data_IF_839328846450
#
_entry.id   IF_839328846450
#
_cell.length_a   1.000
_cell.length_b   1.000
_cell.length_c   1.000
_cell.angle_alpha   90.00
_cell.angle_beta   90.00
_cell.angle_gamma   90.00
#
_symmetry.space_group_name_H-M   'P 1'
#
loop_
_entity.id
_entity.type
_entity.pdbx_description
1 polymer ?
#
# COMPACT_ATOMS: atom_id res chain seq x y z
N UNK A 1 1.16 -18.92 1.76
CA UNK A 1 0.30 -19.18 0.25
C UNK A 1 -0.12 -17.86 0.40
N UNK A 2 0.22 -16.97 -0.86
CA UNK A 2 -0.38 -15.26 -1.17
C UNK A 2 -1.69 -15.87 -1.29
N UNK A 3 -1.95 -14.61 -0.56
CA UNK A 3 -3.83 -14.82 -0.77
C UNK A 3 -4.62 -13.96 -1.51
N UNK A 4 -4.98 -14.97 -2.84
CA UNK A 4 -6.16 -14.14 -3.72
C UNK A 4 -6.78 -12.88 -2.98
N UNK A 5 -6.77 -11.97 -3.83
CA UNK A 5 -7.72 -10.43 -3.91
C UNK A 5 -8.78 -10.66 -4.56
N UNK A 6 -9.78 -10.86 -3.83
CA UNK A 6 -11.13 -11.69 -4.15
C UNK A 6 -11.76 -10.68 -5.49
N UNK A 7 -11.16 -9.60 -6.00
CA UNK A 7 -11.39 -8.62 -7.00
C UNK A 7 -10.64 -7.95 -7.98
N UNK A 8 -10.63 -8.99 -8.77
CA UNK A 8 -9.74 -8.82 -10.25
C UNK A 8 -10.45 -8.62 -11.40
N UNK A 9 -11.32 -7.55 -11.42
CA UNK A 9 -12.20 -6.88 -12.85
C UNK A 9 -11.70 -5.93 -13.49
N UNK A 10 -10.83 -5.95 -14.70
CA UNK A 10 -10.80 -5.13 -15.83
C UNK A 10 -10.74 -3.74 -15.83
N UNK A 11 -9.91 -3.48 -16.33
CA UNK A 11 -9.56 -2.72 -17.36
C UNK A 11 -8.26 -1.70 -16.91
N UNK A 12 -6.87 -1.85 -17.44
CA UNK A 12 -6.06 -0.43 -17.06
C UNK A 12 -5.79 -0.32 -15.75
N UNK A 13 -5.72 -0.76 -15.01
CA UNK A 13 -5.67 -0.91 -13.88
C UNK A 13 -4.21 -1.33 -13.34
N UNK A 14 -3.55 -0.72 -12.42
CA UNK A 14 -1.63 -0.84 -11.92
C UNK A 14 -2.31 -1.69 -10.76
N UNK A 15 -1.82 -2.62 -10.80
CA UNK A 15 -1.85 -3.90 -9.61
C UNK A 15 -0.48 -3.66 -8.97
N UNK A 16 -0.13 -3.32 -7.35
CA UNK A 16 0.86 -3.57 -6.49
C UNK A 16 0.22 -4.38 -5.65
N UNK A 17 0.90 -5.20 -5.28
CA UNK A 17 1.44 -6.28 -3.78
C UNK A 17 2.39 -6.16 -3.06
N UNK A 18 2.71 -5.46 -1.94
CA UNK A 18 3.56 -5.57 -1.05
C UNK A 18 3.68 -6.04 0.14
N UNK A 19 4.58 -6.57 1.09
CA UNK A 19 3.94 -7.26 2.10
C UNK A 19 5.29 -6.52 3.25
N UNK A 20 4.39 -6.19 4.52
CA UNK A 20 4.73 -5.68 5.99
C UNK A 20 5.41 -7.09 6.59
N UNK A 21 6.49 -7.12 6.91
CA UNK A 21 7.08 -8.43 7.86
C UNK A 21 8.35 -7.87 8.58
N UNK A 22 7.86 -8.01 9.85
CA UNK A 22 9.36 -8.31 10.99
C UNK A 22 9.24 -9.31 11.77
N UNK A 23 10.10 -10.45 11.63
CA UNK A 23 9.98 -11.69 12.50
C UNK A 23 10.79 -11.53 13.87
N UNK A 24 10.64 -10.46 14.03
CA UNK A 24 11.46 -9.98 15.40
C UNK A 24 10.75 -9.56 16.48
N UNK A 25 9.26 -9.21 15.60
CA UNK A 25 7.95 -8.27 16.54
C UNK A 25 7.14 -9.60 16.13
N UNK A 26 6.86 -10.27 15.49
CA UNK A 26 5.56 -11.09 14.89
C UNK A 26 5.57 -12.51 14.06
N UNK A 27 4.85 -13.27 14.22
CA UNK A 27 5.19 -14.69 13.08
C UNK A 27 4.10 -14.20 12.30
N UNK A 28 3.35 -13.02 12.34
CA UNK A 28 2.44 -12.69 11.54
C UNK A 28 2.53 -11.77 10.43
N UNK A 29 2.37 -11.42 9.11
CA UNK A 29 2.62 -10.68 8.24
C UNK A 29 1.53 -10.32 7.44
N UNK A 30 1.73 -9.05 6.79
CA UNK A 30 0.47 -8.18 6.46
C UNK A 30 0.96 -8.37 4.74
N UNK A 31 -0.16 -8.26 3.79
CA UNK A 31 0.30 -7.71 2.53
C UNK A 31 -1.15 -6.76 1.69
N UNK A 32 0.06 -5.45 1.64
CA UNK A 32 -0.95 -4.41 1.12
C UNK A 32 -0.99 -4.63 -0.71
N UNK A 33 -2.31 -5.10 -0.40
CA UNK A 33 -2.53 -4.53 -2.11
C UNK A 33 -3.27 -3.05 -2.54
N UNK A 34 -2.24 -2.77 -3.59
CA UNK A 34 -2.84 -1.30 -4.10
C UNK A 34 -3.38 -1.19 -5.45
N UNK A 35 -4.28 -0.80 -5.61
CA UNK A 35 -5.16 -0.74 -7.16
C UNK A 35 -5.42 0.48 -7.42
N UNK A 36 -4.90 0.81 -8.77
CA UNK A 36 -5.42 2.22 -9.64
C UNK A 36 -6.75 1.97 -10.21
N UNK A 37 -7.57 3.29 -10.54
CA UNK A 37 -8.68 2.84 -11.89
C UNK A 37 -8.30 4.12 -12.34
N UNK A 38 -8.44 3.82 -13.18
CA UNK A 38 -8.02 5.21 -14.60
C UNK A 38 -9.78 5.69 -14.29
N UNK A 39 -10.27 6.77 -13.86
CA UNK A 39 -11.10 7.40 -13.73
C UNK A 39 -10.95 8.49 -14.86
N UNK A 40 -11.67 8.78 -16.03
CA UNK A 40 -11.47 10.22 -16.64
C UNK A 40 -11.31 11.56 -16.29
N UNK A 41 -11.47 11.60 -14.70
CA UNK A 41 -11.81 12.80 -13.69
C UNK A 41 -10.45 12.94 -12.80
N UNK A 42 -9.94 11.56 -12.33
CA UNK A 42 -9.05 11.44 -11.18
C UNK A 42 -8.95 10.16 -11.56
N UNK A 43 -7.76 9.52 -11.30
CA UNK A 43 -7.25 8.41 -10.67
C UNK A 43 -6.87 7.85 -8.94
N UNK A 44 -7.64 7.57 -8.70
CA UNK A 44 -7.76 7.11 -6.97
C UNK A 44 -6.82 5.99 -6.86
N UNK A 45 -5.82 6.08 -5.78
CA UNK A 45 -5.66 4.53 -5.79
C UNK A 45 -6.29 3.74 -4.46
N UNK A 46 -6.94 2.68 -4.29
CA UNK A 46 -7.32 1.93 -3.51
C UNK A 46 -6.89 0.93 -2.82
N UNK A 47 -6.76 1.08 -1.68
CA UNK A 47 -5.60 0.07 -0.98
C UNK A 47 -6.44 -1.07 0.03
N UNK A 48 -5.70 -2.21 -0.13
CA UNK A 48 -6.56 -3.42 0.78
C UNK A 48 -4.92 -4.03 1.17
N UNK A 49 -5.46 -4.22 2.72
CA UNK A 49 -4.66 -4.68 3.78
C UNK A 49 -4.79 -6.32 3.78
N UNK A 50 -4.37 -7.32 3.80
CA UNK A 50 -4.48 -8.51 4.36
C UNK A 50 -3.87 -8.32 5.53
N UNK A 51 -4.32 -9.34 6.82
CA UNK A 51 -4.11 -10.04 8.19
C UNK A 51 -3.57 -11.12 8.34
N UNK A 52 -2.26 -11.82 8.42
CA UNK A 52 -2.17 -13.12 8.50
C UNK A 52 -2.53 -13.92 9.71
N UNK A 53 -2.70 -13.10 10.60
CA UNK A 53 -3.17 -13.10 12.21
C UNK A 53 -4.58 -13.12 11.91
N UNK A 54 -5.19 -12.70 11.33
CA UNK A 54 -6.62 -12.74 11.17
C UNK A 54 -7.66 -13.56 10.19
N UNK A 55 -6.30 -13.70 9.16
CA UNK A 55 -6.91 -14.02 7.68
C UNK A 55 -7.54 -13.35 7.05
N UNK A 56 -7.68 -11.82 7.12
CA UNK A 56 -8.65 -11.29 6.17
C UNK A 56 -8.15 -9.99 5.55
N UNK A 57 -8.87 -9.55 4.74
CA UNK A 57 -8.37 -8.71 3.81
C UNK A 57 -9.35 -7.33 4.49
N UNK A 58 -9.05 -5.82 4.87
CA UNK A 58 -9.85 -4.47 5.03
C UNK A 58 -9.44 -3.87 4.35
N UNK A 59 -10.18 -2.91 4.02
CA UNK A 59 -10.03 -1.79 2.93
C UNK A 59 -9.40 -0.57 3.90
N UNK A 60 -8.98 -0.08 3.24
CA UNK A 60 -8.22 1.20 3.59
C UNK A 60 -9.09 2.18 2.82
N UNK A 61 -9.78 3.37 4.40
CA UNK A 61 -10.08 4.44 3.91
C UNK A 61 -9.47 6.10 3.34
N UNK A 62 -8.06 5.81 3.31
CA UNK A 62 -7.12 6.56 2.77
C UNK A 62 -6.84 6.82 1.33
N UNK A 63 -7.52 7.94 0.63
CA UNK A 63 -7.19 7.94 -0.79
C UNK A 63 -5.97 8.28 -1.11
N UNK A 64 -5.12 7.70 -1.94
CA UNK A 64 -3.98 8.44 -2.82
C UNK A 64 -3.96 8.87 -4.26
N UNK A 65 -3.39 10.09 -4.37
CA UNK A 65 -3.17 10.61 -6.01
C UNK A 65 -2.43 9.48 -6.02
N UNK A 66 -2.79 8.70 -7.82
CA UNK A 66 -2.26 7.78 -8.65
C UNK A 66 -0.68 7.90 -8.90
N UNK A 67 -0.52 9.26 -9.05
CA UNK A 67 0.95 9.99 -9.23
C UNK A 67 1.96 9.52 -7.88
N UNK A 68 1.21 9.51 -6.65
CA UNK A 68 1.68 8.95 -5.39
C UNK A 68 2.63 7.56 -5.33
N UNK A 69 1.84 6.56 -6.45
CA UNK A 69 2.01 5.70 -6.36
C UNK A 69 2.69 5.17 -6.93
N UNK A 70 3.00 5.47 -8.07
CA UNK A 70 4.62 5.28 -9.21
C UNK A 70 5.31 4.26 -8.45
N UNK A 71 6.50 4.69 -7.67
CA UNK A 71 7.37 3.33 -7.02
C UNK A 71 6.64 2.70 -6.22
N UNK A 72 5.34 2.56 -5.59
CA UNK A 72 4.49 1.22 -4.79
C UNK A 72 5.19 0.21 -4.87
N UNK A 73 5.72 -0.06 -6.02
CA UNK A 73 6.58 -1.74 -6.31
C UNK A 73 7.98 -1.41 -5.97
N UNK A 74 8.46 -0.39 -5.62
CA UNK A 74 9.91 -0.31 -4.99
C UNK A 74 9.73 0.00 -3.63
N UNK A 75 8.45 -0.08 -2.59
CA UNK A 75 8.41 0.24 -1.72
C UNK A 75 9.51 -0.85 -0.96
N UNK A 76 10.08 -0.68 0.41
CA UNK A 76 9.91 -1.37 1.56
C UNK A 76 9.45 -1.39 3.10
N UNK A 77 9.69 -2.26 3.55
CA UNK A 77 8.98 -1.81 4.93
C UNK A 77 9.91 -2.08 6.01
N UNK A 78 10.10 -0.90 6.78
CA UNK A 78 10.42 -0.31 7.59
C UNK A 78 10.06 0.62 9.23
N UNK A 79 10.21 0.46 9.82
CA UNK A 79 10.16 1.23 10.98
C UNK A 79 8.10 1.24 10.77
N UNK A 80 7.76 -0.08 11.34
CA UNK A 80 5.57 -0.26 11.23
C UNK A 80 5.38 0.54 9.70
N UNK A 81 5.63 0.60 9.20
CA UNK A 81 5.27 1.22 7.60
C UNK A 81 5.97 0.46 6.32
N UNK A 82 4.89 0.97 5.32
CA UNK A 82 5.79 0.82 3.92
C UNK A 82 6.09 2.11 3.99
N UNK A 83 7.62 2.21 3.00
CA UNK A 83 7.91 2.86 2.64
C UNK A 83 8.45 3.38 1.05
N UNK A 84 7.92 4.38 0.45
CA UNK A 84 8.34 4.16 -1.23
C UNK A 84 8.81 6.01 -1.48
N UNK A 85 9.27 6.32 -2.32
CA UNK A 85 9.31 7.26 -3.26
C UNK A 85 8.34 7.21 -4.52
N UNK A 86 7.93 8.81 -4.35
CA UNK A 86 6.86 9.58 -5.30
C UNK A 86 7.72 9.58 -6.93
N UNK A 87 8.85 9.79 -7.50
CA UNK A 87 9.33 9.72 -8.76
C UNK A 87 10.89 9.28 -8.39
N UNK A 88 11.74 8.75 -9.48
CA UNK A 88 12.62 8.37 -9.65
C UNK A 88 13.77 9.14 -9.14
N UNK A 89 13.37 10.49 -9.28
CA UNK A 89 14.59 11.87 -8.83
C UNK A 89 14.03 11.80 -6.85
N UNK A 90 13.52 11.57 -6.45
CA UNK A 90 13.42 11.07 -5.20
C UNK A 90 12.88 12.38 -4.48
N UNK A 91 11.81 13.16 -4.87
CA UNK A 91 11.76 14.61 -4.90
C UNK A 91 10.64 14.45 -3.14
N UNK A 92 10.37 13.09 -3.15
CA UNK A 92 9.23 13.13 -1.74
C UNK A 92 9.14 11.67 -1.27
N UNK A 93 9.00 11.29 -0.15
CA UNK A 93 8.81 9.97 0.33
C UNK A 93 7.34 9.82 0.92
N UNK A 94 7.05 8.21 0.95
CA UNK A 94 5.64 8.52 1.05
C UNK A 94 5.50 6.85 2.16
N UNK A 95 5.00 7.30 3.84
CA UNK A 95 4.83 6.30 4.20
C UNK A 95 3.26 5.72 4.43
N UNK A 96 2.91 5.02 4.51
CA UNK A 96 1.57 3.93 5.18
C UNK A 96 1.92 3.43 6.28
N UNK A 97 1.42 3.67 7.09
CA UNK A 97 1.44 3.10 8.40
C UNK A 97 0.53 1.99 8.33
N UNK A 98 0.90 0.78 8.26
CA UNK A 98 0.51 -0.73 8.15
C UNK A 98 -0.44 -1.49 9.59
N UNK A 99 0.76 -0.64 10.74
CA UNK A 99 0.42 -1.22 12.00
C UNK A 99 -1.24 -0.33 12.42
N UNK A 100 -1.42 0.58 12.10
CA UNK A 100 -2.65 1.84 12.34
C UNK A 100 -3.72 1.02 12.11
N UNK A 101 -5.00 0.78 12.95
CA UNK A 101 -6.17 0.48 12.67
C UNK A 101 -6.70 0.86 12.29
N UNK A 102 -6.51 2.54 12.20
CA UNK A 102 -7.39 3.64 11.06
C UNK A 102 -6.91 3.37 9.68
N UNK A 103 -5.76 2.95 9.22
CA UNK A 103 -4.80 3.28 8.24
C UNK A 103 -4.70 4.46 7.65
N UNK A 104 -3.96 5.34 8.59
CA UNK A 104 -3.85 6.86 7.99
C UNK A 104 -2.63 6.91 7.06
N UNK A 105 -2.91 7.64 6.10
CA UNK A 105 -1.60 7.84 5.58
C UNK A 105 -1.08 9.18 5.97
N UNK A 106 0.06 8.79 5.88
CA UNK A 106 1.45 10.32 6.61
C UNK A 106 2.17 10.83 5.44
N UNK A 107 2.10 11.84 4.64
CA UNK A 107 3.20 12.13 4.08
C UNK A 107 3.85 12.45 4.69
N UNK A 108 5.23 12.20 5.19
CA UNK A 108 6.25 12.04 5.68
C UNK A 108 7.55 13.07 4.76
N UNK A 109 7.68 14.38 4.68
CA UNK A 109 9.01 15.04 3.69
C UNK A 109 10.01 14.79 4.90
N UNK A 110 11.29 14.10 4.18
CA UNK A 110 12.46 14.06 4.50
C UNK A 110 13.06 15.38 4.02
N UNK A 111 13.27 15.86 5.51
CA UNK A 111 14.28 17.50 5.84
C UNK A 111 16.20 16.93 5.91
#
# INVERSE_FOLDING_TARGET
MIPQCPYVNRTWCVHTLRMAFDPSKSPHYKVVYASGVDQHYGSSIHIKIYSSETGKWSECDARFNHKSFDNFGLGIYWNDGLHWLASAKGDLNYKLDVEDPHLRSRLITLR
#
